data_IF_356431706827
#
_entry.id   IF_356431706827
#
_cell.length_a   1.000
_cell.length_b   1.000
_cell.length_c   1.000
_cell.angle_alpha   90.00
_cell.angle_beta   90.00
_cell.angle_gamma   90.00
#
_symmetry.space_group_name_H-M   'P 1'
#
loop_
_entity.id
_entity.type
_entity.pdbx_description
1 polymer ?
#
# COMPACT_ATOMS: atom_id res chain seq x y z
N UNK A 1 10.44 -20.83 -7.02
CA UNK A 1 10.06 -19.41 -6.13
C UNK A 1 11.31 -19.36 -4.94
N UNK A 2 11.96 -18.88 -4.84
CA UNK A 2 13.19 -18.73 -3.39
C UNK A 2 11.96 -17.99 -1.97
N UNK A 3 12.40 -18.98 -0.56
CA UNK A 3 11.50 -18.30 0.27
C UNK A 3 11.15 -16.77 0.59
N UNK A 4 12.68 -16.03 0.17
CA UNK A 4 12.64 -14.67 0.29
C UNK A 4 11.84 -13.98 -0.82
N UNK A 5 11.92 -14.36 -2.06
CA UNK A 5 10.91 -13.88 -3.14
C UNK A 5 9.51 -14.01 -2.22
N UNK A 6 9.15 -15.38 -2.17
CA UNK A 6 7.93 -15.29 -1.43
C UNK A 6 7.71 -14.27 -0.39
N UNK A 7 8.49 -14.25 0.62
CA UNK A 7 8.37 -13.16 1.42
C UNK A 7 8.16 -11.91 1.21
N UNK A 8 8.98 -11.37 0.17
CA UNK A 8 9.01 -9.52 -0.42
C UNK A 8 7.31 -9.97 -1.35
N UNK A 9 6.99 -11.08 -2.16
CA UNK A 9 5.72 -11.51 -2.26
C UNK A 9 4.50 -10.39 -1.59
N UNK A 10 4.44 -11.68 -0.43
CA UNK A 10 3.36 -11.33 0.37
C UNK A 10 3.44 -10.08 0.86
N UNK A 11 4.76 -9.15 1.22
CA UNK A 11 4.86 -7.86 1.92
C UNK A 11 4.50 -7.22 0.86
N UNK A 12 4.49 -7.01 -0.36
CA UNK A 12 4.02 -6.34 -1.66
C UNK A 12 2.36 -6.10 -1.72
N UNK A 13 2.03 -7.45 -1.63
CA UNK A 13 0.63 -7.63 -1.47
C UNK A 13 0.03 -7.30 -0.27
N UNK A 14 0.38 -7.57 1.28
CA UNK A 14 -0.14 -6.79 2.12
C UNK A 14 -0.41 -5.30 1.86
N UNK A 15 0.66 -4.73 1.80
CA UNK A 15 1.07 -3.57 1.44
C UNK A 15 -0.34 -2.95 0.15
N UNK A 16 -0.37 -3.47 -0.78
CA UNK A 16 -1.34 -3.01 -1.93
C UNK A 16 -2.79 -3.22 -0.91
N UNK A 17 -3.15 -4.01 -0.39
CA UNK A 17 -4.30 -4.22 0.24
C UNK A 17 -4.69 -2.85 1.44
N UNK A 18 -3.28 -2.66 1.83
CA UNK A 18 -3.13 -1.69 2.78
C UNK A 18 -3.71 -0.11 2.46
N UNK A 19 -3.24 0.20 1.07
CA UNK A 19 -3.36 1.43 0.50
C UNK A 19 -4.48 0.99 -0.53
N UNK A 20 -5.13 0.19 -1.12
CA UNK A 20 -5.96 0.07 -1.23
C UNK A 20 -7.74 0.37 -0.26
N UNK A 21 -7.33 -0.08 1.11
CA UNK A 21 -8.64 0.01 1.90
C UNK A 21 -8.22 1.60 2.51
N UNK A 22 -7.19 2.40 2.38
CA UNK A 22 -7.08 3.64 3.08
C UNK A 22 -7.39 4.91 2.05
N UNK A 23 -7.06 4.15 0.46
CA UNK A 23 -7.50 4.67 -0.59
C UNK A 23 -9.18 5.07 -0.83
N UNK A 24 -10.21 3.83 -0.34
CA UNK A 24 -11.50 3.52 -0.32
C UNK A 24 -12.50 4.44 0.93
N UNK A 25 -11.49 3.99 1.67
CA UNK A 25 -12.28 4.23 3.25
C UNK A 25 -11.66 5.40 3.88
N UNK A 26 -10.42 6.56 3.41
CA UNK A 26 -10.42 7.53 4.04
C UNK A 26 -10.38 8.66 3.38
N UNK A 27 -11.93 8.71 2.93
CA UNK A 27 -12.19 9.71 1.90
C UNK A 27 -12.60 11.12 2.71
N UNK A 28 -12.79 11.18 3.91
CA UNK A 28 -13.44 12.20 4.91
C UNK A 28 -12.52 13.47 4.87
N UNK A 29 -11.27 13.66 4.80
CA UNK A 29 -10.26 14.05 4.52
C UNK A 29 -10.19 15.06 6.07
N UNK A 30 -9.98 13.85 7.08
CA UNK A 30 -9.84 14.66 8.30
C UNK A 30 -8.35 14.53 8.65
N UNK A 31 -8.00 14.84 9.98
CA UNK A 31 -6.85 15.18 10.19
C UNK A 31 -6.17 13.75 10.81
N UNK A 32 -7.20 12.67 11.02
CA UNK A 32 -7.06 11.36 11.30
C UNK A 32 -6.87 10.48 9.57
N UNK A 33 -7.70 11.16 8.69
CA UNK A 33 -7.26 9.97 7.81
C UNK A 33 -5.55 10.45 7.13
N UNK A 34 -5.40 11.86 7.40
CA UNK A 34 -3.83 12.12 7.04
C UNK A 34 -3.27 11.27 7.70
N UNK A 35 -2.88 11.13 9.07
CA UNK A 35 -2.15 10.59 9.66
C UNK A 35 -1.93 9.27 9.23
N UNK A 36 -2.87 8.78 8.92
CA UNK A 36 -3.23 6.85 8.29
C UNK A 36 -1.94 7.48 6.94
N UNK A 37 -2.52 7.98 6.16
CA UNK A 37 -1.46 8.46 4.97
C UNK A 37 0.05 8.49 5.13
N UNK A 38 0.24 9.66 6.09
CA UNK A 38 1.90 9.45 6.24
C UNK A 38 2.31 8.64 7.38
N UNK A 39 1.64 7.95 7.80
CA UNK A 39 2.00 6.50 8.63
C UNK A 39 2.33 5.62 7.17
N UNK A 40 1.53 5.16 6.47
CA UNK A 40 1.93 4.21 5.28
C UNK A 40 2.87 4.50 4.46
N UNK A 41 3.04 6.09 4.20
CA UNK A 41 4.37 6.79 3.45
C UNK A 41 5.70 6.35 4.35
N UNK A 42 6.05 6.66 5.71
CA UNK A 42 6.90 6.47 6.13
C UNK A 42 7.08 4.59 6.12
N UNK A 43 6.34 3.50 6.18
CA UNK A 43 6.47 2.46 5.80
C UNK A 43 6.95 1.96 4.47
N UNK A 44 6.22 2.39 3.58
CA UNK A 44 6.07 2.14 1.86
C UNK A 44 6.86 3.05 1.51
N UNK A 45 7.32 4.10 1.74
CA UNK A 45 8.24 5.12 0.85
C UNK A 45 7.19 5.71 -0.16
N UNK A 46 5.93 6.11 0.08
CA UNK A 46 5.53 6.52 -0.51
C UNK A 46 3.90 6.35 -0.58
N UNK A 47 3.00 7.58 -0.87
CA UNK A 47 1.73 7.48 -0.59
C UNK A 47 0.99 6.21 -0.97
N UNK A 48 -0.34 6.26 -0.55
CA UNK A 48 -1.23 4.93 -0.93
C UNK A 48 -1.28 4.64 -2.38
N UNK A 49 -1.75 5.92 -2.66
CA UNK A 49 -2.62 6.30 -4.18
C UNK A 49 -1.44 5.91 -5.43
N UNK A 50 0.16 6.47 -4.94
CA UNK A 50 1.43 6.08 -5.86
C UNK A 50 1.61 4.10 -5.65
N UNK A 51 1.19 4.11 -4.79
CA UNK A 51 1.99 2.45 -4.08
C UNK A 51 0.82 1.43 -5.14
N UNK A 52 -0.62 1.75 -5.42
CA UNK A 52 -1.53 1.54 -6.15
C UNK A 52 -1.40 1.24 -7.48
N UNK A 53 -0.88 2.45 -7.98
CA UNK A 53 -0.64 2.65 -9.48
C UNK A 53 0.58 1.97 -9.39
N UNK A 54 2.15 1.64 -9.05
CA UNK A 54 2.96 1.21 -9.21
C UNK A 54 2.96 -0.19 -8.53
N UNK A 55 2.06 -1.20 -8.33
CA UNK A 55 1.85 -2.62 -7.30
C UNK A 55 0.60 -2.95 -7.82
N UNK A 56 -0.18 -2.21 -7.96
CA UNK A 56 -1.54 -2.98 -7.81
C UNK A 56 -1.83 -3.91 -8.79
N UNK A 57 -0.67 -3.86 -10.20
CA UNK A 57 -1.16 -5.04 -11.57
C UNK A 57 0.30 -5.32 -11.71
N UNK A 58 0.82 -5.53 -10.35
CA UNK A 58 2.93 -6.23 -10.36
C UNK A 58 2.57 -7.59 -10.64
N UNK A 59 1.04 -7.97 -10.29
CA UNK A 59 0.97 -9.49 -10.42
C UNK A 59 0.30 -10.65 -11.63
N UNK A 60 -0.29 -9.24 -12.69
CA UNK A 60 -0.75 -9.70 -14.01
C UNK A 60 0.05 -10.25 -14.53
N UNK A 61 1.57 -9.82 -14.89
CA UNK A 61 2.57 -10.41 -15.76
C UNK A 61 3.65 -11.33 -15.17
#
# INVERSE_FOLDING_TARGET
>A
MTPEKYYELRKHYKLVKEAEHLVKYNTSNKVVDMIKFVAFKQKAGMMPQEYIEKYGDSWKD
#
